data_IF_415893715235
#
_entry.id   IF_415893715235
#
_cell.length_a   1.000
_cell.length_b   1.000
_cell.length_c   1.000
_cell.angle_alpha   90.00
_cell.angle_beta   90.00
_cell.angle_gamma   90.00
#
_symmetry.space_group_name_H-M   'P 1'
#
loop_
_entity.id
_entity.type
_entity.pdbx_description
1 polymer ?
#
# COMPACT_ATOMS: atom_id res chain seq x y z
N UNK A 1 -47.85 21.88 13.74
CA UNK A 1 -47.80 20.39 14.13
C UNK A 1 -46.71 20.32 12.28
N UNK A 2 -46.81 20.97 11.06
CA UNK A 2 -45.79 20.94 10.02
C UNK A 2 -44.31 21.05 10.04
N UNK A 3 -44.45 21.75 11.06
CA UNK A 3 -42.50 22.09 11.38
C UNK A 3 -41.75 21.34 12.31
N UNK A 4 -42.13 20.02 12.92
CA UNK A 4 -41.74 19.07 13.82
C UNK A 4 -41.06 18.05 13.26
N UNK A 5 -41.64 17.75 11.49
CA UNK A 5 -41.32 16.64 10.77
C UNK A 5 -40.16 17.01 10.17
N UNK A 6 -40.57 18.45 9.69
CA UNK A 6 -39.17 18.86 8.78
C UNK A 6 -37.49 19.06 9.49
N UNK A 7 -37.96 19.13 10.63
CA UNK A 7 -36.48 19.24 11.90
C UNK A 7 -35.79 17.97 12.01
N UNK A 8 -36.70 16.59 12.31
CA UNK A 8 -36.71 15.86 12.65
C UNK A 8 -36.04 14.84 11.32
N UNK A 9 -36.76 15.02 10.04
CA UNK A 9 -35.90 14.32 8.91
C UNK A 9 -34.37 15.01 8.39
N UNK A 10 -34.68 16.77 8.88
CA UNK A 10 -32.80 17.22 8.74
C UNK A 10 -31.40 16.46 9.90
N UNK A 11 -32.13 16.01 11.17
CA UNK A 11 -30.97 15.14 11.68
C UNK A 11 -31.08 13.88 11.42
N UNK A 12 -31.87 13.36 10.56
CA UNK A 12 -31.47 11.77 10.24
C UNK A 12 -30.67 11.93 8.92
N UNK A 13 -30.72 12.95 8.22
CA UNK A 13 -29.83 13.14 7.17
C UNK A 13 -28.66 13.67 7.60
N UNK A 14 -27.86 13.85 8.30
CA UNK A 14 -27.04 14.74 9.29
C UNK A 14 -26.14 13.28 10.30
N UNK A 15 -26.64 12.35 10.48
CA UNK A 15 -26.23 10.97 10.79
C UNK A 15 -25.81 9.91 9.73
N UNK A 16 -26.51 10.07 8.42
CA UNK A 16 -26.79 8.95 7.44
C UNK A 16 -25.57 9.67 6.80
N UNK A 17 -24.96 11.07 6.73
CA UNK A 17 -23.88 11.02 5.99
C UNK A 17 -22.43 11.07 6.70
N UNK A 18 -22.20 11.49 8.01
CA UNK A 18 -21.42 11.32 9.14
C UNK A 18 -21.11 9.91 8.91
N UNK A 19 -21.76 8.86 8.44
CA UNK A 19 -22.02 7.10 8.70
C UNK A 19 -21.21 6.74 7.33
N UNK A 20 -21.26 7.57 6.16
CA UNK A 20 -20.35 7.34 5.02
C UNK A 20 -18.98 7.70 4.86
N UNK A 21 -18.63 8.31 5.91
CA UNK A 21 -17.08 9.15 6.00
C UNK A 21 -16.49 8.24 6.38
N UNK A 22 -16.99 7.79 7.83
CA UNK A 22 -16.12 6.82 8.59
C UNK A 22 -16.32 5.19 7.68
N UNK A 23 -17.12 4.95 7.65
CA UNK A 23 -17.67 3.48 6.78
C UNK A 23 -16.62 3.56 5.53
N UNK A 24 -16.39 4.43 4.93
CA UNK A 24 -14.76 4.91 3.58
C UNK A 24 -13.60 4.38 4.39
N UNK A 25 -13.12 4.34 5.59
CA UNK A 25 -11.72 3.77 6.02
C UNK A 25 -11.76 2.48 6.59
N UNK A 26 -12.82 1.87 6.60
CA UNK A 26 -12.56 0.41 6.96
C UNK A 26 -13.05 -0.67 6.46
N UNK A 27 -12.23 -1.43 6.18
CA UNK A 27 -12.13 -2.61 4.97
C UNK A 27 -11.95 -3.98 5.76
N UNK A 28 -13.35 -4.52 5.30
CA UNK A 28 -13.33 -5.71 6.23
C UNK A 28 -12.14 -6.59 5.26
N UNK A 29 -11.80 -7.62 6.34
CA UNK A 29 -10.41 -8.72 5.66
C UNK A 29 -10.06 -9.72 7.10
N UNK A 30 -9.39 -10.36 6.49
CA UNK A 30 -8.90 -11.72 7.36
C UNK A 30 -7.55 -11.47 7.65
N UNK A 31 -6.82 -11.23 9.08
CA UNK A 31 -5.70 -10.67 9.82
C UNK A 31 -4.65 -12.61 10.24
N UNK A 32 -3.97 -12.74 9.04
CA UNK A 32 -3.03 -13.82 9.52
C UNK A 32 -2.01 -13.35 10.75
N UNK A 33 -2.52 -14.05 12.17
CA UNK A 33 -1.46 -13.96 12.76
C UNK A 33 -0.27 -14.88 13.08
N UNK A 34 0.69 -14.72 13.71
CA UNK A 34 1.35 -16.13 14.03
C UNK A 34 1.42 -17.25 14.57
N UNK A 35 1.73 -18.70 14.07
CA UNK A 35 1.27 -19.76 14.02
C UNK A 35 0.33 -20.45 13.44
N UNK A 36 -0.05 -19.59 12.11
CA UNK A 36 -1.76 -19.74 11.23
C UNK A 36 -2.78 -19.20 11.59
N UNK A 37 -2.55 -18.17 12.62
CA UNK A 37 -3.94 -18.08 13.46
C UNK A 37 -4.39 -17.00 12.51
N UNK A 38 -5.56 -17.30 12.10
CA UNK A 38 -6.69 -16.23 11.44
C UNK A 38 -7.76 -15.48 12.07
N UNK A 39 -8.06 -14.25 11.65
CA UNK A 39 -9.27 -13.59 12.89
C UNK A 39 -9.76 -12.40 10.88
N UNK A 40 -10.83 -12.85 11.32
CA UNK A 40 -11.91 -11.85 10.92
C UNK A 40 -11.84 -10.39 11.22
N UNK A 41 -11.62 -9.14 10.59
CA UNK A 41 -11.63 -7.80 11.16
C UNK A 41 -11.74 -6.67 10.26
N UNK A 42 -12.12 -5.52 11.05
CA UNK A 42 -12.30 -4.50 9.80
C UNK A 42 -10.66 -3.85 10.06
N UNK A 43 -9.90 -3.35 9.35
CA UNK A 43 -8.94 -2.55 9.78
C UNK A 43 -9.38 -1.05 9.00
N UNK A 44 -8.69 -0.32 9.52
CA UNK A 44 -8.55 1.08 9.51
C UNK A 44 -8.04 1.56 8.05
N UNK A 45 -7.95 1.93 7.52
CA UNK A 45 -7.16 1.99 5.78
C UNK A 45 -7.56 3.22 5.30
N UNK A 46 -6.73 4.64 5.29
CA UNK A 46 -7.10 5.62 4.59
C UNK A 46 -5.92 5.38 3.27
N UNK A 47 -6.26 4.69 2.07
CA UNK A 47 -5.65 4.88 0.57
C UNK A 47 -5.20 6.03 0.36
N UNK A 48 -5.84 6.94 0.54
CA UNK A 48 -4.81 8.54 0.07
C UNK A 48 -3.80 8.55 0.62
N UNK A 49 -3.58 7.64 2.12
CA UNK A 49 -2.16 8.22 2.83
C UNK A 49 -1.37 6.56 3.61
N UNK A 50 -1.81 5.93 2.51
CA UNK A 50 -1.08 4.45 2.68
C UNK A 50 -0.06 4.39 3.62
N UNK A 51 0.73 5.11 3.72
CA UNK A 51 2.06 5.41 4.56
C UNK A 51 1.99 5.63 6.08
N UNK A 52 0.47 5.64 6.38
CA UNK A 52 0.23 5.79 7.68
C UNK A 52 -0.02 4.58 8.36
N UNK A 53 -0.31 3.25 7.21
CA UNK A 53 -0.83 1.77 8.27
C UNK A 53 0.83 1.12 8.02
N UNK A 54 1.54 1.62 7.55
CA UNK A 54 2.68 0.77 7.04
C UNK A 54 3.69 0.50 7.93
N UNK A 55 3.15 1.42 9.67
CA UNK A 55 3.82 1.15 10.85
C UNK A 55 3.02 0.11 11.97
N UNK A 56 1.79 0.02 11.88
CA UNK A 56 0.88 -0.38 12.22
C UNK A 56 -0.42 -0.04 11.86
N UNK A 57 -1.00 -1.61 11.98
CA UNK A 57 -2.65 -1.03 11.76
C UNK A 57 -3.48 -0.45 13.09
N UNK A 58 -4.28 -0.47 12.16
CA UNK A 58 -5.91 -0.11 13.54
C UNK A 58 -6.83 -1.02 12.52
N UNK A 59 -7.47 -1.71 13.76
CA UNK A 59 -8.66 -2.59 13.10
C UNK A 59 -9.33 -2.94 14.48
N UNK A 60 -10.90 -3.30 14.27
CA UNK A 60 -12.13 -3.50 14.63
C UNK A 60 -12.39 -4.83 14.20
N UNK A 61 -12.98 -5.44 15.73
CA UNK A 61 -13.66 -6.90 15.68
C UNK A 61 -14.77 -6.96 15.19
N UNK A 62 -15.70 -7.90 14.59
CA UNK A 62 -16.85 -7.80 13.98
C UNK A 62 -17.90 -7.75 15.09
N UNK A 63 -17.27 -7.69 16.22
CA UNK A 63 -19.10 -7.68 17.18
C UNK A 63 -18.94 -6.23 17.51
N UNK A 64 -17.88 -5.09 17.66
CA UNK A 64 -17.80 -3.95 17.95
C UNK A 64 -18.09 -3.37 16.62
N UNK A 65 -17.88 -3.38 15.26
CA UNK A 65 -18.58 -2.98 14.23
C UNK A 65 -19.76 -3.22 13.86
N UNK A 66 -20.15 -4.26 14.34
CA UNK A 66 -21.72 -4.22 14.19
C UNK A 66 -22.39 -3.29 15.65
N UNK A 67 -21.61 -3.24 15.90
CA UNK A 67 -22.36 -2.30 17.37
C UNK A 67 -21.86 -0.56 16.86
N UNK A 68 -20.84 -0.27 15.89
CA UNK A 68 -20.56 0.60 15.43
C UNK A 68 -21.79 1.08 13.95
N UNK A 69 -22.21 0.28 13.41
CA UNK A 69 -22.88 0.14 12.30
C UNK A 69 -24.12 0.84 13.01
N UNK A 70 -24.70 -0.07 14.39
CA UNK A 70 -25.95 0.39 14.91
C UNK A 70 -26.07 1.83 15.56
N UNK A 71 -24.71 2.15 16.13
CA UNK A 71 -25.41 3.26 16.86
C UNK A 71 -24.28 4.92 16.21
N UNK A 72 -23.61 4.10 15.13
CA UNK A 72 -22.41 5.80 14.33
C UNK A 72 -21.62 6.07 15.58
N UNK A 73 -20.98 5.51 16.71
CA UNK A 73 -20.27 5.41 17.34
C UNK A 73 -18.93 4.44 17.74
N UNK A 74 -17.92 4.58 17.42
CA UNK A 74 -16.59 3.97 18.03
C UNK A 74 -16.52 4.29 18.94
N UNK A 75 -15.46 3.81 20.04
CA UNK A 75 -15.14 4.16 20.91
C UNK A 75 -13.48 3.47 21.44
N UNK A 76 -13.04 4.59 21.46
CA UNK A 76 -11.45 4.14 21.69
C UNK A 76 -11.24 2.52 21.95
N UNK A 77 -11.81 2.03 23.51
CA UNK A 77 -11.65 0.45 23.60
C UNK A 77 -11.79 -0.29 22.83
N UNK A 78 -12.54 0.35 21.31
CA UNK A 78 -13.08 -0.67 20.65
C UNK A 78 -12.16 -0.58 19.08
N UNK A 79 -11.08 0.19 19.47
CA UNK A 79 -10.01 0.27 18.43
C UNK A 79 -8.90 -0.90 19.17
N UNK A 80 -8.39 -1.48 18.10
CA UNK A 80 -7.40 -2.47 18.54
C UNK A 80 -6.39 -2.17 17.87
N UNK A 81 -5.21 -1.75 18.02
CA UNK A 81 -3.97 -1.29 17.69
C UNK A 81 -2.76 -2.81 17.68
N UNK A 82 -2.08 -2.89 16.26
CA UNK A 82 -1.24 -3.47 15.96
C UNK A 82 0.27 -3.63 15.54
N UNK A 83 0.98 -3.64 15.99
CA UNK A 83 2.63 -3.26 14.80
C UNK A 83 3.11 -4.46 13.94
N UNK A 84 3.67 -4.17 12.86
CA UNK A 84 3.91 -5.32 12.01
C UNK A 84 4.37 -6.54 12.53
N UNK A 85 5.36 -6.37 13.60
CA UNK A 85 5.81 -7.23 14.25
C UNK A 85 4.67 -8.36 14.95
N UNK A 86 3.50 -8.24 15.11
CA UNK A 86 2.80 -9.29 15.53
C UNK A 86 1.58 -9.67 15.13
N UNK A 87 1.95 -9.67 13.35
CA UNK A 87 0.81 -10.15 12.70
C UNK A 87 1.96 -11.05 11.13
N UNK A 88 1.41 -11.83 10.19
CA UNK A 88 2.39 -11.85 9.22
C UNK A 88 1.47 -11.33 8.17
N UNK A 89 0.28 -10.79 7.71
CA UNK A 89 -0.60 -10.56 6.98
C UNK A 89 -1.25 -10.52 6.95
N UNK A 90 -2.22 -9.55 6.12
CA UNK A 90 -3.82 -9.48 5.91
C UNK A 90 -4.62 -9.48 4.09
N UNK A 91 -5.17 -10.20 4.04
CA UNK A 91 -5.93 -9.84 3.18
C UNK A 91 -7.55 -9.06 3.24
N UNK A 92 -7.65 -8.13 2.28
CA UNK A 92 -8.98 -7.28 2.39
C UNK A 92 -9.77 -8.24 1.36
N UNK A 93 -11.52 -8.13 1.79
CA UNK A 93 -12.44 -8.57 0.98
C UNK A 93 -11.85 -8.31 -0.86
N UNK A 94 -11.55 -7.69 -0.88
CA UNK A 94 -11.30 -7.18 -2.94
C UNK A 94 -10.37 -7.89 -2.92
N UNK A 95 -9.55 -8.66 -2.39
CA UNK A 95 -8.51 -9.38 -2.58
C UNK A 95 -7.17 -8.67 -2.68
N UNK A 96 -6.94 -7.51 -2.19
CA UNK A 96 -5.83 -6.87 -1.95
C UNK A 96 -5.14 -7.41 -0.55
N UNK A 97 -3.93 -7.83 -0.79
CA UNK A 97 -2.78 -9.00 0.04
C UNK A 97 -1.77 -7.74 0.51
N UNK A 98 -1.59 -7.82 1.67
CA UNK A 98 -0.59 -6.57 2.88
C UNK A 98 0.36 -7.76 3.63
N UNK A 99 1.37 -7.75 3.40
CA UNK A 99 2.37 -8.46 4.39
C UNK A 99 3.27 -7.77 5.16
N UNK A 100 3.47 -8.34 6.38
CA UNK A 100 4.37 -7.58 7.10
C UNK A 100 6.03 -8.18 6.47
N UNK A 101 6.71 -7.47 6.03
CA UNK A 101 8.47 -7.66 5.13
C UNK A 101 8.87 -6.87 6.17
N UNK A 102 10.32 -6.92 6.09
CA UNK A 102 11.67 -6.57 6.30
C UNK A 102 12.41 -5.74 5.26
N UNK A 103 12.53 -4.56 5.65
CA UNK A 103 12.84 -3.05 4.22
C UNK A 103 13.81 -2.76 5.45
N UNK A 104 15.05 -2.45 4.73
CA UNK A 104 15.91 -1.52 5.09
C UNK A 104 16.38 -0.86 4.40
N UNK A 105 16.06 0.89 4.97
CA UNK A 105 15.92 2.30 4.24
C UNK A 105 17.32 2.34 3.78
N UNK A 106 17.80 2.44 2.78
CA UNK A 106 18.91 2.84 1.79
C UNK A 106 18.97 3.97 1.68
N UNK A 107 18.60 5.10 1.94
CA UNK A 107 18.41 6.75 1.87
C UNK A 107 18.79 7.38 2.67
N UNK A 108 18.96 6.67 4.26
CA UNK A 108 19.62 7.42 5.71
C UNK A 108 21.11 7.36 5.30
N UNK A 109 21.64 8.24 5.42
CA UNK A 109 23.26 8.36 5.73
C UNK A 109 23.83 7.99 6.72
N UNK A 110 23.42 7.26 7.82
CA UNK A 110 23.62 7.05 8.97
C UNK A 110 24.11 5.43 9.11
N UNK A 111 25.22 5.66 9.51
CA UNK A 111 26.50 4.81 9.69
C UNK A 111 25.53 2.93 10.33
N UNK A 112 24.06 3.39 10.92
CA UNK A 112 23.55 2.11 11.21
C UNK A 112 22.32 2.01 11.08
N UNK A 113 21.92 1.15 9.72
CA UNK A 113 20.52 0.87 8.40
C UNK A 113 20.20 -0.41 9.67
N UNK A 114 19.41 -0.19 10.21
CA UNK A 114 18.53 -1.09 10.81
C UNK A 114 17.61 -1.36 9.97
N UNK A 115 17.25 -2.94 9.73
CA UNK A 115 16.01 -3.70 9.11
C UNK A 115 14.58 -2.73 10.26
N UNK A 116 13.50 -2.50 9.71
CA UNK A 116 12.28 -2.49 10.10
C UNK A 116 11.67 -2.91 9.94
N UNK A 117 10.53 -3.64 10.36
CA UNK A 117 9.30 -4.42 9.54
C UNK A 117 8.29 -3.25 9.68
N UNK A 118 7.87 -3.75 8.24
CA UNK A 118 6.46 -2.87 7.25
C UNK A 118 5.45 -3.59 6.63
N UNK A 119 4.59 -3.44 7.36
CA UNK A 119 3.26 -3.79 6.82
C UNK A 119 2.86 -3.19 5.16
N UNK A 120 3.28 -3.87 3.79
CA UNK A 120 3.35 -3.54 2.45
C UNK A 120 2.11 -4.00 1.91
N UNK A 121 1.68 -3.60 1.01
CA UNK A 121 0.52 -4.36 -0.07
C UNK A 121 1.36 -4.81 -0.87
N UNK A 122 1.55 -6.16 -1.23
CA UNK A 122 2.01 -7.47 -2.10
C UNK A 122 1.05 -6.62 -3.44
N UNK A 123 1.54 -6.64 -4.83
CA UNK A 123 1.00 -6.60 -6.49
C UNK A 123 1.55 -7.10 -6.78
N UNK A 124 2.39 -8.04 -6.82
CA UNK A 124 2.45 -9.11 -7.73
C UNK A 124 3.21 -10.85 -7.20
N UNK A 125 2.40 -11.22 -7.20
CA UNK A 125 2.84 -12.37 -6.38
C UNK A 125 3.42 -13.98 -7.80
N UNK A 126 4.08 -14.77 -6.98
CA UNK A 126 4.91 -15.78 -7.82
C UNK A 126 6.09 -15.85 -7.55
N UNK A 127 7.18 -16.74 -8.40
CA UNK A 127 8.49 -16.72 -8.16
C UNK A 127 9.40 -15.30 -7.65
N UNK A 128 8.56 -13.90 -8.48
CA UNK A 128 8.90 -12.72 -8.17
C UNK A 128 7.58 -11.90 -7.17
N UNK A 129 8.03 -11.82 -5.93
CA UNK A 129 7.23 -10.57 -5.17
C UNK A 129 7.44 -9.32 -5.26
N UNK A 130 6.50 -8.63 -5.62
CA UNK A 130 6.47 -6.82 -5.69
C UNK A 130 5.37 -6.16 -4.67
N UNK A 131 6.03 -5.29 -3.93
CA UNK A 131 5.72 -4.77 -2.68
C UNK A 131 5.79 -3.20 -2.92
N UNK A 132 4.60 -2.39 -2.48
CA UNK A 132 4.75 -0.91 -2.85
C UNK A 132 5.06 -0.26 -1.47
N UNK A 133 5.78 0.57 -0.95
CA UNK A 133 6.44 1.33 0.01
C UNK A 133 6.27 2.32 -0.07
N UNK A 134 5.07 3.57 0.53
CA UNK A 134 5.16 4.88 0.61
C UNK A 134 5.84 5.43 1.92
N UNK A 135 6.31 6.49 1.36
CA UNK A 135 7.33 7.48 1.98
C UNK A 135 6.73 8.50 3.17
N UNK A 136 6.91 8.45 4.58
CA UNK A 136 6.00 9.47 5.43
C UNK A 136 6.32 10.88 5.00
N UNK A 137 7.77 10.60 4.49
CA UNK A 137 8.37 11.91 4.29
C UNK A 137 8.80 11.89 3.00
N UNK A 138 8.03 11.87 1.39
CA UNK A 138 8.23 12.24 -0.02
C UNK A 138 9.46 13.27 0.35
N UNK A 139 11.06 12.71 0.23
CA UNK A 139 12.11 13.20 0.63
C UNK A 139 12.20 14.39 -0.44
N UNK A 140 11.19 15.09 -0.72
CA UNK A 140 11.50 16.06 -1.37
C UNK A 140 10.24 17.12 -1.75
N UNK A 141 9.56 17.08 -0.68
CA UNK A 141 8.39 18.18 -0.67
C UNK A 141 9.42 19.34 -0.27
N UNK A 142 9.95 20.31 -0.91
CA UNK A 142 10.35 21.67 -0.50
C UNK A 142 9.00 22.67 0.41
N UNK A 143 9.72 23.06 1.49
CA UNK A 143 8.33 23.70 2.09
C UNK A 143 7.43 24.70 0.65
N UNK A 144 8.17 25.18 -0.29
CA UNK A 144 6.83 25.53 -1.32
C UNK A 144 6.38 25.04 -1.84
N UNK A 145 6.80 23.82 -2.32
CA UNK A 145 5.88 21.94 -2.53
C UNK A 145 4.74 21.90 -1.53
N UNK A 146 5.32 22.17 0.10
CA UNK A 146 3.78 21.57 1.23
C UNK A 146 3.16 22.28 0.78
N UNK A 147 3.56 23.60 0.51
CA UNK A 147 2.41 25.12 0.90
C UNK A 147 1.14 24.77 -0.18
N UNK A 148 1.96 24.54 -1.47
CA UNK A 148 1.13 24.70 -2.72
C UNK A 148 0.34 23.16 -2.58
N UNK A 149 0.72 21.93 -2.23
CA UNK A 149 -0.17 20.84 -2.37
C UNK A 149 -0.59 20.35 -1.28
N UNK A 150 -0.17 20.99 0.15
CA UNK A 150 -0.62 20.43 1.05
C UNK A 150 -2.09 21.47 1.41
N UNK A 151 -2.07 22.93 0.38
CA UNK A 151 -3.16 23.43 0.65
C UNK A 151 -4.93 22.58 -0.24
N UNK A 152 -4.81 21.43 -0.76
CA UNK A 152 -5.73 20.47 -1.29
C UNK A 152 -5.34 19.63 -0.84
N UNK A 153 -5.98 18.46 -0.25
CA UNK A 153 -6.34 17.43 0.37
C UNK A 153 -6.24 16.44 -1.26
N UNK A 154 -6.90 16.61 -2.72
CA UNK A 154 -7.01 15.90 -3.50
C UNK A 154 -5.23 15.68 -4.47
N UNK A 155 -4.95 16.93 -4.04
CA UNK A 155 -3.69 17.17 -5.14
C UNK A 155 -2.40 16.26 -4.04
N UNK A 156 -2.43 16.36 -2.53
CA UNK A 156 -1.84 15.90 -1.82
C UNK A 156 -1.80 14.32 -2.27
N UNK A 157 -3.05 13.84 -2.32
CA UNK A 157 -3.38 12.38 -2.23
C UNK A 157 -2.87 12.17 -4.16
N UNK A 158 -2.81 12.72 -4.53
CA UNK A 158 -2.37 12.16 -5.87
C UNK A 158 -0.74 12.24 -5.98
N UNK A 159 -0.32 13.17 -5.68
CA UNK A 159 1.35 13.32 -5.52
C UNK A 159 1.96 12.24 -4.43
N UNK A 160 1.55 11.88 -3.18
CA UNK A 160 2.01 10.30 -2.65
C UNK A 160 1.43 9.35 -3.29
N UNK A 161 0.02 9.56 -3.84
CA UNK A 161 -0.25 8.32 -5.13
C UNK A 161 0.72 7.89 -6.35
N UNK A 162 1.68 8.64 -6.56
CA UNK A 162 2.55 8.97 -7.58
C UNK A 162 3.89 8.94 -7.47
N UNK A 163 4.48 8.94 -6.02
CA UNK A 163 5.76 9.06 -5.39
C UNK A 163 6.06 8.12 -4.24
N UNK A 164 6.56 6.77 -5.19
CA UNK A 164 6.06 5.66 -3.57
C UNK A 164 7.54 4.56 -4.57
N UNK A 165 8.15 3.78 -3.87
CA UNK A 165 8.86 2.83 -3.88
C UNK A 165 8.68 1.44 -4.19
N UNK A 166 8.84 0.87 -5.21
CA UNK A 166 8.67 -0.61 -5.85
C UNK A 166 10.24 -1.39 -5.11
N UNK A 167 9.36 -2.49 -4.39
CA UNK A 167 9.97 -3.24 -4.18
C UNK A 167 10.16 -4.82 -4.43
N UNK A 168 11.27 -5.19 -4.72
CA UNK A 168 11.01 -6.71 -5.52
C UNK A 168 11.84 -7.70 -4.23
N UNK A 169 10.98 -8.85 -4.20
CA UNK A 169 11.58 -9.90 -3.37
C UNK A 169 11.89 -10.87 -4.71
N UNK A 170 12.71 -11.55 -4.91
CA UNK A 170 13.53 -12.65 -5.63
C UNK A 170 14.79 -13.36 -4.81
N UNK A 171 14.98 -14.56 -4.22
CA UNK A 171 16.51 -15.17 -3.98
C UNK A 171 16.87 -14.22 -2.84
N UNK A 172 16.51 -13.52 -1.97
CA UNK A 172 16.86 -12.54 -1.21
C UNK A 172 16.38 -12.74 0.02
N UNK A 173 17.26 -12.35 1.21
CA UNK A 173 16.28 -12.65 2.83
C UNK A 173 15.34 -11.04 2.70
N UNK A 174 15.77 -10.05 2.40
CA UNK A 174 14.85 -9.03 2.02
C UNK A 174 14.33 -8.22 0.81
N UNK A 175 13.49 -7.89 0.34
CA UNK A 175 13.26 -6.90 -0.79
C UNK A 175 13.93 -5.53 -1.21
N UNK A 176 14.09 -5.52 -2.08
CA UNK A 176 14.65 -4.32 -2.72
C UNK A 176 14.39 -3.03 -3.67
N UNK A 177 15.17 -1.95 -2.99
CA UNK A 177 14.29 -1.13 -4.14
C UNK A 177 14.68 -1.64 -5.71
N UNK A 178 13.45 -1.33 -6.78
CA UNK A 178 13.97 -1.60 -8.03
C UNK A 178 15.17 -0.63 -8.41
N UNK A 179 14.65 1.00 -8.37
CA UNK A 179 15.71 1.84 -8.73
C UNK A 179 17.59 1.54 -8.28
N UNK A 180 17.40 0.69 -7.73
CA UNK A 180 18.97 -0.05 -6.85
C UNK A 180 19.37 -1.24 -6.76
N UNK A 181 19.11 -1.52 -8.25
CA UNK A 181 19.45 -2.97 -8.92
C UNK A 181 19.30 -3.32 -10.12
N UNK A 182 20.30 -4.20 -10.46
CA UNK A 182 20.50 -4.09 -11.88
C UNK A 182 19.05 -5.30 -12.08
N UNK A 183 18.08 -5.28 -12.67
CA UNK A 183 17.01 -5.94 -12.74
C UNK A 183 16.87 -7.25 -13.76
N UNK A 184 18.41 -7.60 -14.66
CA UNK A 184 18.55 -8.49 -15.03
C UNK A 184 19.26 -9.67 -14.43
N UNK A 185 19.73 -9.38 -13.20
CA UNK A 185 19.76 -10.19 -11.94
C UNK A 185 18.71 -10.92 -11.64
N UNK A 186 17.75 -10.52 -11.89
CA UNK A 186 16.10 -10.89 -11.23
C UNK A 186 15.32 -11.94 -12.39
N UNK A 187 15.61 -11.24 -14.15
CA UNK A 187 14.61 -11.90 -14.78
C UNK A 187 15.30 -12.38 -15.57
N UNK A 188 17.19 -12.35 -15.98
CA UNK A 188 17.64 -12.97 -16.47
C UNK A 188 17.92 -14.43 -17.07
N UNK A 189 17.09 -15.11 -16.11
CA UNK A 189 17.58 -16.58 -16.61
C UNK A 189 16.08 -17.12 -17.15
N UNK A 190 15.31 -15.95 -17.51
CA UNK A 190 14.22 -15.97 -19.10
C UNK A 190 14.38 -15.66 -20.14
N UNK A 191 14.97 -16.41 -21.04
CA UNK A 191 15.56 -15.93 -22.22
C UNK A 191 14.28 -15.02 -23.19
N UNK A 192 13.09 -15.19 -23.02
CA UNK A 192 12.19 -14.83 -23.54
C UNK A 192 11.81 -13.77 -22.45
N UNK A 193 11.42 -13.53 -21.80
CA UNK A 193 11.80 -11.86 -20.64
C UNK A 193 12.63 -10.98 -20.69
N UNK A 194 13.66 -12.28 -20.94
CA UNK A 194 15.22 -11.11 -21.52
C UNK A 194 15.12 -10.47 -22.58
N UNK A 195 14.68 -10.77 -23.79
CA UNK A 195 14.70 -10.63 -24.91
C UNK A 195 13.24 -9.51 -25.17
N UNK A 196 12.73 -9.52 -25.02
CA UNK A 196 11.25 -8.69 -24.39
C UNK A 196 11.31 -7.34 -24.00
N UNK A 197 12.40 -7.91 -22.76
CA UNK A 197 13.45 -6.62 -22.12
C UNK A 197 14.24 -5.53 -22.34
N UNK A 198 14.85 -6.52 -23.26
CA UNK A 198 15.97 -5.49 -24.09
C UNK A 198 15.04 -4.90 -25.46
N UNK A 199 14.16 -5.33 -25.70
CA UNK A 199 13.74 -4.62 -27.05
C UNK A 199 12.50 -3.71 -26.17
N UNK A 200 12.51 -3.35 -24.83
CA UNK A 200 11.28 -2.38 -24.66
C UNK A 200 10.43 -2.91 -24.82
N UNK A 201 9.52 -3.99 -25.05
CA UNK A 201 8.29 -4.39 -25.16
C UNK A 201 7.47 -3.94 -23.50
N UNK A 202 8.22 -4.13 -22.59
CA UNK A 202 7.35 -3.61 -21.64
C UNK A 202 7.21 -2.00 -20.96
N UNK A 203 8.11 -1.23 -22.27
CA UNK A 203 8.14 -0.19 -22.07
C UNK A 203 8.23 0.89 -20.55
N UNK A 204 9.67 0.21 -20.38
CA UNK A 204 10.33 0.28 -18.99
C UNK A 204 11.53 1.36 -19.25
N UNK A 205 11.79 1.18 -20.38
CA UNK A 205 13.17 2.03 -20.65
C UNK A 205 12.35 3.52 -21.44
N UNK A 206 11.45 3.81 -21.47
CA UNK A 206 10.44 5.04 -22.03
C UNK A 206 10.56 5.73 -20.32
N UNK A 207 10.16 4.98 -19.28
CA UNK A 207 10.32 5.49 -18.02
C UNK A 207 11.69 6.34 -17.41
N UNK A 208 12.83 6.23 -17.96
CA UNK A 208 13.73 6.41 -17.45
C UNK A 208 14.40 7.49 -18.19
N UNK A 209 13.06 8.32 -18.46
CA UNK A 209 14.08 9.93 -19.12
C UNK A 209 14.45 11.24 -18.01
N UNK A 210 14.99 11.85 -18.45
CA UNK A 210 15.72 13.22 -17.60
C UNK A 210 14.64 13.83 -16.64
N UNK A 211 13.35 13.45 -16.85
CA UNK A 211 12.61 14.55 -15.94
C UNK A 211 12.21 13.69 -14.74
N UNK A 212 12.36 11.96 -14.75
CA UNK A 212 11.73 11.20 -14.23
C UNK A 212 13.28 10.86 -12.83
N UNK A 213 14.20 11.52 -12.63
CA UNK A 213 14.99 11.38 -12.09
C UNK A 213 14.58 11.61 -10.29
N UNK A 214 13.86 10.58 -9.99
CA UNK A 214 13.16 10.72 -8.53
C UNK A 214 14.13 9.80 -8.43
N UNK A 215 15.45 9.12 -8.19
CA UNK A 215 16.25 8.60 -7.13
C UNK A 215 15.25 7.55 -6.50
N UNK A 216 14.83 7.10 -5.54
CA UNK A 216 14.59 5.49 -5.31
C UNK A 216 12.83 5.58 -5.57
N UNK A 217 12.25 6.73 -5.93
CA UNK A 217 10.78 6.77 -6.11
C UNK A 217 10.49 6.89 -7.37
N UNK A 218 9.44 6.18 -7.55
CA UNK A 218 8.76 6.06 -8.63
C UNK A 218 7.28 6.19 -9.18
N UNK A 219 6.94 6.18 -10.35
CA UNK A 219 4.98 6.95 -10.28
C UNK A 219 4.33 5.40 -11.19
N UNK A 220 3.18 5.98 -10.90
CA UNK A 220 2.32 4.81 -12.00
C UNK A 220 2.41 4.34 -12.73
N UNK A 221 2.96 5.06 -14.04
CA UNK A 221 3.20 4.23 -15.42
C UNK A 221 4.74 3.53 -14.91
N UNK A 222 5.61 3.86 -14.34
CA UNK A 222 6.73 2.95 -14.00
C UNK A 222 6.29 1.59 -13.27
N UNK A 223 5.34 2.05 -12.66
CA UNK A 223 4.92 1.09 -11.92
C UNK A 223 3.91 -0.24 -12.80
N UNK A 224 2.35 0.26 -13.85
CA UNK A 224 2.74 0.01 -14.88
C UNK A 224 2.86 -1.57 -15.66
N UNK A 225 4.39 -0.63 -16.30
CA UNK A 225 5.66 -1.58 -16.94
C UNK A 225 5.97 -2.13 -16.32
N UNK A 226 6.59 -1.99 -15.16
CA UNK A 226 7.25 -3.44 -14.32
C UNK A 226 6.42 -4.41 -13.99
N UNK A 227 5.25 -4.17 -13.62
CA UNK A 227 4.04 -5.70 -13.45
C UNK A 227 3.85 -6.13 -14.77
N UNK A 228 3.68 -5.41 -15.96
CA UNK A 228 3.97 -6.05 -17.02
C UNK A 228 5.16 -7.19 -17.14
N UNK A 229 6.22 -6.37 -16.78
CA UNK A 229 7.53 -7.46 -17.08
C UNK A 229 7.41 -8.53 -15.84
N UNK A 230 6.94 -8.29 -14.75
CA UNK A 230 6.85 -9.19 -13.84
C UNK A 230 5.84 -10.35 -13.75
N UNK A 231 4.94 -9.67 -14.06
CA UNK A 231 3.41 -10.81 -14.21
C UNK A 231 4.14 -11.59 -15.92
N UNK A 232 4.88 -11.31 -16.80
CA UNK A 232 4.94 -12.09 -17.80
C UNK A 232 6.05 -13.13 -17.19
N UNK A 233 6.88 -12.82 -16.66
CA UNK A 233 7.71 -13.62 -15.76
C UNK A 233 7.60 -15.02 -14.79
N UNK A 234 6.28 -14.16 -13.60
CA UNK A 234 5.51 -14.94 -12.93
C UNK A 234 4.52 -15.82 -13.72
N UNK A 235 3.78 -15.84 -15.00
CA UNK A 235 3.02 -16.08 -16.10
C UNK A 235 3.98 -17.44 -16.41
N UNK A 236 4.80 -17.20 -16.81
CA UNK A 236 5.64 -18.48 -17.22
C UNK A 236 5.91 -19.61 -17.01
N UNK A 237 6.60 -19.04 -15.32
CA UNK A 237 7.02 -20.23 -14.66
C UNK A 237 5.81 -20.96 -13.87
N UNK A 238 4.37 -20.39 -14.18
CA UNK A 238 3.65 -21.04 -13.18
C UNK A 238 3.11 -21.81 -14.18
N UNK A 239 3.25 -21.87 -15.44
CA UNK A 239 2.47 -22.94 -16.03
C UNK A 239 3.05 -24.41 -16.15
N UNK A 240 4.53 -24.42 -15.10
CA UNK A 240 5.35 -25.80 -15.16
C UNK A 240 5.15 -26.53 -14.18
N UNK A 241 3.53 -26.30 -13.38
CA UNK A 241 3.43 -26.64 -12.67
C UNK A 241 2.24 -28.14 -12.68
#
# INVERSE_FOLDING_TARGET
>A
MKNAYAILAGVFFLFCTAGIQAQGLYHKGTLQLKKGKEKEVYIEIDFGFPQRFQQGITYVEPKDWAKYQKTGKLKGKMKQKMEPKHFESFTLEDGRVFETIWYTDLTGRAIKMIPKRMTLQRIADGPIKVYKLYSRTTGKINHELADYVMGKREDLVNYIQNNFQLLIHKHSKHPKNVQQINLLNYIGDNARVKENYDKNHYGLRDQFSAEHKMGIYVGKEYEAAFLRLVNDYNGDTGAAR
#
